data_IF_165982285799
#
_entry.id   IF_165982285799
#
_cell.length_a   1.000
_cell.length_b   1.000
_cell.length_c   1.000
_cell.angle_alpha   90.00
_cell.angle_beta   90.00
_cell.angle_gamma   90.00
#
_symmetry.space_group_name_H-M   'P 1'
#
loop_
_entity.id
_entity.type
_entity.pdbx_description
1 polymer ?
#
# COMPACT_ATOMS: atom_id res chain seq x y z
N UNK A 1 27.08 4.04 -5.26
CA UNK A 1 26.89 2.61 -4.37
C UNK A 1 25.84 1.67 -5.47
N UNK A 2 25.82 0.70 -5.38
CA UNK A 2 25.24 -0.51 -6.14
C UNK A 2 23.52 -0.44 -4.98
N UNK A 3 22.67 -0.45 -5.21
CA UNK A 3 21.29 -0.18 -4.97
C UNK A 3 20.84 -1.81 -4.35
N UNK A 4 21.25 -1.77 -2.81
CA UNK A 4 20.78 -2.86 -2.04
C UNK A 4 19.49 -3.91 -2.40
N UNK A 5 19.93 -5.09 -2.33
CA UNK A 5 18.84 -6.31 -2.71
C UNK A 5 17.65 -6.61 -1.50
N UNK A 6 16.74 -6.17 -1.89
CA UNK A 6 15.92 -6.25 -0.72
C UNK A 6 15.33 -7.78 0.16
N UNK A 7 15.31 -7.21 1.24
CA UNK A 7 14.69 -8.58 2.17
C UNK A 7 13.56 -8.84 2.39
N UNK A 8 12.68 -9.75 1.97
CA UNK A 8 11.58 -10.32 1.77
C UNK A 8 11.41 -10.56 3.95
N UNK A 9 9.52 -9.86 3.92
CA UNK A 9 9.52 -9.95 5.46
C UNK A 9 8.40 -10.23 5.62
N UNK A 10 7.65 -10.80 6.65
CA UNK A 10 6.09 -11.04 6.75
C UNK A 10 6.17 -9.97 8.31
N UNK A 11 5.13 -9.11 8.06
CA UNK A 11 5.09 -7.93 8.91
C UNK A 11 3.82 -8.27 9.43
N UNK A 12 3.16 -7.53 10.76
CA UNK A 12 1.88 -7.47 11.55
C UNK A 12 1.03 -6.77 10.59
N UNK A 13 0.02 -6.76 10.36
CA UNK A 13 -0.91 -5.53 10.68
C UNK A 13 -1.18 -5.01 12.10
N UNK A 14 -2.22 -3.96 12.25
CA UNK A 14 -2.66 -4.04 13.90
C UNK A 14 -3.69 -4.76 14.45
N UNK A 15 -3.62 -5.86 13.37
CA UNK A 15 -4.97 -6.48 13.84
C UNK A 15 -4.52 -7.89 14.28
N UNK A 16 -2.88 -8.56 13.28
CA UNK A 16 -1.96 -9.25 13.45
C UNK A 16 -1.90 -9.88 12.41
N UNK A 17 -3.07 -9.55 11.07
CA UNK A 17 -2.63 -10.35 10.17
C UNK A 17 -1.53 -9.56 9.20
N UNK A 18 -0.91 -11.32 8.64
CA UNK A 18 0.79 -10.89 8.08
C UNK A 18 0.64 -11.07 6.87
N UNK A 19 1.44 -9.41 6.73
CA UNK A 19 1.34 -8.61 5.33
C UNK A 19 2.64 -9.19 4.38
N UNK A 20 3.09 -9.68 3.20
CA UNK A 20 3.99 -9.58 2.39
C UNK A 20 4.64 -8.28 2.61
N UNK A 21 5.85 -7.97 2.98
CA UNK A 21 6.73 -6.85 2.79
C UNK A 21 8.23 -7.21 2.39
N UNK A 22 8.47 -5.93 1.41
CA UNK A 22 10.31 -5.79 1.05
C UNK A 22 10.84 -4.89 1.65
N UNK A 23 12.06 -4.79 2.48
CA UNK A 23 12.51 -3.62 3.36
C UNK A 23 13.80 -3.85 2.06
N UNK A 24 14.04 -2.61 1.21
CA UNK A 24 15.25 -2.50 1.47
C UNK A 24 16.22 -1.41 1.83
N UNK A 25 17.37 -2.18 2.31
CA UNK A 25 18.35 -1.42 3.54
C UNK A 25 19.84 -1.76 3.30
N UNK A 26 21.08 -0.30 3.37
CA UNK A 26 22.30 -0.99 3.28
C UNK A 26 22.21 -2.33 4.29
N UNK A 27 23.25 -3.44 4.24
CA UNK A 27 23.74 -3.92 5.52
C UNK A 27 24.59 -3.15 6.39
N UNK A 28 24.30 -3.22 7.96
CA UNK A 28 25.04 -2.56 9.00
C UNK A 28 24.03 -0.89 8.89
N UNK A 29 22.99 -1.13 8.37
CA UNK A 29 22.70 0.66 8.64
C UNK A 29 21.26 0.57 9.55
N UNK A 30 22.03 0.04 11.32
CA UNK A 30 21.74 0.30 12.79
C UNK A 30 20.37 1.32 12.73
N UNK A 31 20.57 2.84 12.64
CA UNK A 31 20.28 3.89 12.55
C UNK A 31 20.41 4.79 11.36
N UNK A 32 19.75 5.01 10.63
CA UNK A 32 19.52 5.56 9.46
C UNK A 32 19.00 7.13 10.16
N UNK A 33 19.30 8.02 9.28
CA UNK A 33 18.46 9.43 9.67
C UNK A 33 16.92 9.46 9.05
N UNK A 34 16.22 9.07 8.19
CA UNK A 34 15.41 8.81 7.76
C UNK A 34 15.02 7.38 7.29
N UNK A 35 13.45 6.91 7.29
CA UNK A 35 13.03 5.62 6.55
C UNK A 35 11.96 5.95 5.73
N UNK A 36 11.60 5.51 5.03
CA UNK A 36 10.20 5.33 3.93
C UNK A 36 9.82 4.54 3.82
N UNK A 37 8.19 4.16 4.17
CA UNK A 37 7.12 3.27 3.99
C UNK A 37 6.29 3.86 2.79
N UNK A 38 6.81 3.08 1.48
CA UNK A 38 5.49 3.30 -0.01
C UNK A 38 3.89 2.59 0.16
N UNK A 39 3.53 3.47 0.45
CA UNK A 39 1.60 2.55 0.64
C UNK A 39 1.12 2.62 -1.29
N UNK A 40 1.02 1.70 -1.74
CA UNK A 40 0.70 0.94 -2.93
C UNK A 40 -0.40 1.71 -3.74
N UNK A 41 -0.54 1.88 -5.35
CA UNK A 41 -1.90 1.95 -5.42
C UNK A 41 -2.91 0.90 -5.39
N UNK A 42 -4.00 0.73 -5.51
CA UNK A 42 -5.12 -0.06 -5.50
C UNK A 42 -4.57 -1.38 -6.89
N UNK A 43 -4.61 -2.46 -6.20
CA UNK A 43 -4.30 -3.56 -7.17
C UNK A 43 -2.72 -3.48 -7.87
N UNK A 44 -2.19 -2.90 -6.97
CA UNK A 44 -0.67 -2.76 -7.09
C UNK A 44 0.06 -3.88 -6.20
N UNK A 45 0.99 -4.20 -6.72
CA UNK A 45 1.90 -5.44 -5.67
C UNK A 45 3.09 -4.65 -5.49
N UNK A 46 4.12 -4.90 -3.94
CA UNK A 46 5.31 -4.40 -3.86
C UNK A 46 6.20 -4.21 -4.94
N UNK A 47 6.32 -5.46 -5.65
CA UNK A 47 7.46 -5.41 -6.56
C UNK A 47 7.43 -4.10 -7.77
N UNK A 48 6.22 -3.81 -8.00
CA UNK A 48 6.25 -2.70 -8.82
C UNK A 48 7.52 -1.08 -8.47
N UNK A 49 6.99 -1.34 -7.67
CA UNK A 49 7.65 -0.13 -6.31
C UNK A 49 9.22 -0.47 -6.62
N UNK A 50 9.74 -1.75 -6.70
CA UNK A 50 11.82 -2.05 -6.73
C UNK A 50 12.48 -1.39 -7.17
N UNK A 51 12.35 -0.28 -8.06
CA UNK A 51 13.16 0.76 -8.69
C UNK A 51 13.30 1.70 -7.89
N UNK A 52 12.36 1.97 -7.68
CA UNK A 52 11.96 3.02 -6.46
C UNK A 52 12.65 2.95 -5.00
N UNK A 53 12.41 1.93 -4.32
CA UNK A 53 12.58 1.64 -3.08
C UNK A 53 14.03 1.35 -3.03
N UNK A 54 14.93 0.58 -3.93
CA UNK A 54 15.75 0.86 -4.13
C UNK A 54 16.99 1.84 -4.45
N UNK A 55 16.54 2.87 -5.43
CA UNK A 55 17.26 4.15 -5.17
C UNK A 55 17.00 5.25 -3.82
N UNK A 56 15.86 4.94 -3.35
CA UNK A 56 15.90 5.38 -2.06
C UNK A 56 17.00 4.97 -0.48
N UNK A 57 17.38 3.98 -1.06
CA UNK A 57 17.83 3.34 -0.01
C UNK A 57 18.88 2.86 -0.44
N UNK A 58 19.86 3.35 -1.68
CA UNK A 58 21.09 3.44 -2.33
C UNK A 58 21.19 5.13 -1.76
N UNK A 59 20.15 5.84 -1.36
CA UNK A 59 20.61 7.06 -1.60
C UNK A 59 20.17 7.51 0.17
N UNK A 60 20.74 6.53 0.99
CA UNK A 60 20.63 6.11 2.40
C UNK A 60 18.73 6.81 3.07
N UNK A 61 18.30 6.32 2.23
CA UNK A 61 16.64 5.86 3.24
C UNK A 61 16.28 4.57 2.76
N UNK A 62 16.51 3.86 4.01
CA UNK A 62 15.59 2.44 3.92
C UNK A 62 14.36 2.70 4.02
N UNK A 63 13.92 1.94 3.14
CA UNK A 63 12.70 1.29 2.34
C UNK A 63 11.95 0.55 1.96
N UNK A 64 10.94 0.57 3.05
CA UNK A 64 10.16 -0.51 3.08
C UNK A 64 8.25 -0.16 2.23
N UNK A 65 8.08 -1.78 1.39
CA UNK A 65 7.14 -1.52 0.87
C UNK A 65 6.39 -3.16 1.09
N UNK A 66 4.99 -2.82 0.83
CA UNK A 66 4.34 -3.70 1.24
C UNK A 66 3.13 -4.30 0.40
N UNK A 67 2.47 -5.49 0.15
CA UNK A 67 1.40 -5.89 -0.05
C UNK A 67 0.22 -5.80 0.80
N UNK A 68 -0.95 -4.87 0.33
CA UNK A 68 -2.15 -4.63 1.55
C UNK A 68 -2.53 -6.40 1.43
N UNK A 69 -3.77 -6.14 2.66
CA UNK A 69 -4.00 -7.57 2.50
C UNK A 69 -5.28 -7.50 1.36
N UNK A 70 -4.90 -8.97 0.83
CA UNK A 70 -5.51 -9.67 -0.25
C UNK A 70 -4.87 -9.05 -1.59
N UNK A 71 -4.06 -8.43 -1.38
CA UNK A 71 -3.09 -8.26 -2.58
C UNK A 71 -1.68 -8.91 -2.39
N UNK A 72 -1.17 -9.37 -3.65
CA UNK A 72 0.11 -9.75 -3.80
C UNK A 72 0.24 -11.21 -2.78
N UNK A 73 1.50 -10.74 -2.02
CA UNK A 73 2.04 -11.80 -1.30
C UNK A 73 1.27 -11.84 -0.05
N UNK A 74 0.38 -10.87 -0.13
CA UNK A 74 -0.78 -10.68 1.57
C UNK A 74 -1.86 -11.29 1.16
N UNK A 75 -2.11 -12.19 -0.20
CA UNK A 75 -3.23 -12.82 -0.24
C UNK A 75 -3.45 -13.74 0.00
N UNK A 76 -4.87 -14.18 0.61
CA UNK A 76 -4.97 -15.66 1.29
C UNK A 76 -5.38 -16.67 0.32
N UNK A 77 -5.43 -17.77 0.38
CA UNK A 77 -5.12 -18.70 -0.82
C UNK A 77 -6.48 -18.74 -1.42
N UNK A 78 -7.68 -18.05 -1.56
CA UNK A 78 -9.36 -17.56 -2.07
C UNK A 78 -9.44 -16.01 -1.31
N UNK A 79 -9.72 -15.38 -2.84
CA UNK A 79 -10.34 -14.14 -2.21
C UNK A 79 -11.94 -14.02 -2.10
N UNK A 80 -12.38 -15.53 -2.66
CA UNK A 80 -13.89 -15.31 -2.06
C UNK A 80 -14.38 -15.96 -1.15
N UNK A 81 -15.26 -14.79 -0.21
CA UNK A 81 -15.41 -14.83 0.87
C UNK A 81 -14.40 -14.02 2.46
N UNK A 82 -13.56 -13.59 1.56
CA UNK A 82 -12.26 -12.76 2.34
C UNK A 82 -12.87 -11.36 2.08
N UNK A 83 -13.15 -10.44 3.67
CA UNK A 83 -13.71 -9.55 3.06
C UNK A 83 -12.71 -8.15 3.61
N UNK A 84 -12.25 -7.43 2.74
CA UNK A 84 -11.23 -6.17 3.20
C UNK A 84 -11.32 -5.10 2.50
N UNK A 85 -11.53 -4.03 3.28
CA UNK A 85 -12.01 -2.84 2.62
C UNK A 85 -10.87 -1.91 2.78
N UNK A 86 -10.62 -1.01 1.89
CA UNK A 86 -9.85 0.20 1.82
C UNK A 86 -9.67 1.23 3.15
N UNK A 87 -10.65 1.36 3.88
CA UNK A 87 -10.43 1.27 5.44
C UNK A 87 -9.64 0.16 6.40
N UNK A 88 -9.75 -1.06 6.12
CA UNK A 88 -8.52 -1.53 6.55
C UNK A 88 -7.59 -1.55 6.40
N UNK A 89 -6.70 -1.55 5.05
CA UNK A 89 -5.70 -1.19 4.44
C UNK A 89 -5.25 -0.12 5.16
N UNK A 90 -6.02 1.19 5.68
CA UNK A 90 -5.54 2.36 6.24
C UNK A 90 -5.37 2.07 7.60
N UNK A 91 -6.26 1.39 8.05
CA UNK A 91 -6.39 1.09 9.98
C UNK A 91 -5.30 0.20 10.05
N UNK A 92 -5.58 -1.07 9.71
CA UNK A 92 -5.21 -2.02 10.14
C UNK A 92 -3.94 -2.21 9.22
N UNK A 93 -3.22 -2.14 8.09
CA UNK A 93 -2.18 -2.44 7.05
C UNK A 93 -1.17 -1.62 7.05
N UNK A 94 -1.54 -0.33 7.19
CA UNK A 94 -0.61 1.09 6.83
C UNK A 94 0.02 1.35 8.44
N UNK A 95 -0.93 1.44 9.81
CA UNK A 95 -0.48 1.20 10.86
C UNK A 95 0.41 0.48 11.20
N UNK A 96 -0.23 -1.05 10.75
CA UNK A 96 1.08 -1.71 10.95
C UNK A 96 2.63 -1.56 10.54
N UNK A 97 2.11 -1.50 9.51
CA UNK A 97 3.66 -1.02 8.41
C UNK A 97 4.66 -0.22 9.42
N UNK A 98 3.50 0.87 9.77
CA UNK A 98 4.33 2.23 10.35
C UNK A 98 4.89 1.98 11.99
N UNK A 99 3.64 1.17 12.48
CA UNK A 99 4.04 0.34 13.89
C UNK A 99 5.82 -0.18 13.57
N UNK A 100 5.91 -0.97 12.70
CA UNK A 100 6.91 -1.72 12.53
C UNK A 100 8.44 -1.21 12.15
N UNK A 101 8.08 -0.20 11.31
CA UNK A 101 9.22 1.00 10.88
C UNK A 101 9.60 1.58 12.31
N UNK A 102 8.76 1.94 13.23
CA UNK A 102 9.25 2.74 14.69
C UNK A 102 9.75 1.98 14.99
N UNK A 103 9.59 0.76 15.66
CA UNK A 103 10.02 -0.87 16.28
C UNK A 103 11.34 -0.43 15.68
N UNK A 104 11.60 -0.88 14.42
CA UNK A 104 13.05 -1.14 13.80
C UNK A 104 13.84 -0.23 13.71
N UNK A 105 13.35 1.05 13.40
CA UNK A 105 14.08 2.66 13.30
C UNK A 105 13.66 3.57 13.99
N UNK A 106 13.41 3.44 15.41
CA UNK A 106 12.75 4.16 16.59
C UNK A 106 13.04 5.96 16.23
N UNK A 107 14.49 6.34 15.88
CA UNK A 107 15.37 7.77 16.07
C UNK A 107 15.07 8.10 14.33
N UNK A 108 14.73 7.71 13.47
CA UNK A 108 14.22 7.81 12.00
C UNK A 108 13.19 8.70 12.09
N UNK A 109 13.43 9.59 10.88
CA UNK A 109 12.09 10.41 10.50
C UNK A 109 11.76 9.56 9.42
N UNK A 110 10.22 9.67 9.49
CA UNK A 110 9.43 8.72 9.10
C UNK A 110 8.68 9.46 7.62
N UNK A 111 8.99 9.10 6.50
CA UNK A 111 8.78 9.41 4.95
C UNK A 111 7.29 8.55 4.58
N UNK A 112 6.39 8.52 4.62
CA UNK A 112 5.81 7.98 3.84
C UNK A 112 5.23 8.88 2.22
N UNK A 113 5.36 7.46 1.66
CA UNK A 113 5.24 7.83 0.10
C UNK A 113 3.82 7.32 -0.31
N UNK A 114 2.98 8.02 -0.68
CA UNK A 114 1.63 7.80 -0.86
C UNK A 114 1.20 7.50 -2.56
N UNK A 115 0.89 6.47 -3.64
CA UNK A 115 0.73 6.41 -4.89
C UNK A 115 -0.72 6.31 -5.10
N UNK A 116 -1.58 6.90 -5.63
CA UNK A 116 -3.23 7.00 -5.78
C UNK A 116 -3.75 6.55 -4.87
N UNK A 117 -4.13 5.77 -4.65
CA UNK A 117 -5.45 5.08 -3.26
C UNK A 117 -4.51 4.91 -2.65
N UNK A 118 -2.98 4.94 -2.63
CA UNK A 118 -1.75 4.93 -1.05
C UNK A 118 -1.84 5.78 -0.66
N UNK A 119 -2.09 7.02 -1.05
CA UNK A 119 -2.03 8.60 -0.48
C UNK A 119 -3.42 8.61 0.33
N UNK A 120 -4.82 8.21 -0.17
CA UNK A 120 -6.24 7.84 0.82
C UNK A 120 -5.84 7.50 1.85
N UNK A 121 -5.42 6.16 1.50
CA UNK A 121 -4.82 5.13 2.83
C UNK A 121 -4.31 5.43 3.67
N UNK A 122 -2.75 6.42 3.75
CA UNK A 122 -2.34 6.84 4.55
C UNK A 122 -3.10 7.94 5.67
N UNK A 123 -4.01 8.49 4.69
CA UNK A 123 -5.18 9.64 6.05
C UNK A 123 -5.57 8.69 6.63
N UNK A 124 -5.89 7.35 6.29
CA UNK A 124 -7.23 6.69 7.20
C UNK A 124 -5.77 5.76 8.62
N UNK A 125 -4.87 5.98 8.45
CA UNK A 125 -3.87 5.27 9.12
C UNK A 125 -3.95 5.66 10.60
N UNK A 126 -4.34 5.14 11.66
CA UNK A 126 -4.61 5.68 13.37
C UNK A 126 -3.21 6.06 13.69
N UNK A 127 -1.80 6.28 13.29
CA UNK A 127 -1.09 6.56 13.71
C UNK A 127 -0.23 7.46 13.04
N UNK A 128 -1.21 8.14 11.91
CA UNK A 128 -0.41 9.46 11.40
C UNK A 128 0.12 10.13 11.83
N UNK A 129 -0.10 10.90 13.29
CA UNK A 129 0.88 11.55 14.28
C UNK A 129 2.39 11.40 14.06
N UNK A 130 2.70 9.67 13.28
CA UNK A 130 3.84 9.42 13.23
C UNK A 130 4.73 9.98 12.32
N UNK A 131 3.74 10.27 10.73
CA UNK A 131 4.52 10.34 9.96
C UNK A 131 5.10 11.84 9.63
N UNK A 132 6.73 12.38 9.60
CA UNK A 132 7.42 13.05 9.76
C UNK A 132 7.37 14.23 8.04
N UNK A 133 7.07 13.53 7.06
CA UNK A 133 7.04 13.97 5.64
C UNK A 133 6.38 13.39 5.12
N UNK A 134 5.38 13.32 4.33
CA UNK A 134 4.58 13.00 3.34
C UNK A 134 4.83 13.15 2.05
N UNK A 135 4.86 12.31 0.96
CA UNK A 135 5.22 12.36 -0.39
C UNK A 135 3.62 11.73 -1.34
N UNK A 136 2.57 12.92 -2.08
CA UNK A 136 1.60 12.04 -2.58
C UNK A 136 2.10 12.09 -4.17
N UNK A 137 1.81 11.02 -4.30
CA UNK A 137 2.08 10.99 -6.29
C UNK A 137 0.78 10.33 -6.83
N UNK A 138 0.00 11.51 -7.49
CA UNK A 138 -1.51 10.89 -8.31
C UNK A 138 -2.28 10.40 -7.23
N UNK A 139 -2.28 11.03 -6.20
CA UNK A 139 -2.81 10.57 -4.65
C UNK A 139 -5.04 10.94 -4.88
N UNK A 140 -5.26 9.95 -4.51
CA UNK A 140 -7.21 10.19 -4.56
C UNK A 140 -7.70 9.43 -3.92
N UNK A 141 -8.86 10.04 -3.40
CA UNK A 141 -10.32 9.14 -2.74
C UNK A 141 -10.52 8.08 -3.34
N UNK A 142 -10.81 8.47 -5.07
CA UNK A 142 -11.70 7.48 -5.54
C UNK A 142 -12.87 8.20 -5.97
N UNK A 143 -13.33 9.18 -5.12
CA UNK A 143 -15.06 10.03 -4.93
C UNK A 143 -14.92 10.20 -6.95
N UNK A 144 -16.00 9.95 -7.40
CA UNK A 144 -16.70 9.98 -8.59
C UNK A 144 -16.82 11.50 -8.79
N UNK A 145 -17.11 12.49 -7.87
CA UNK A 145 -17.63 13.73 -7.84
C UNK A 145 -16.36 14.64 -8.32
N UNK A 146 -14.86 13.96 -7.81
CA UNK A 146 -13.86 14.78 -8.64
C UNK A 146 -13.31 14.75 -9.73
N UNK A 147 -13.99 13.98 -10.21
CA UNK A 147 -13.80 13.90 -11.58
C UNK A 147 -14.11 14.54 -12.69
N UNK A 148 -13.40 14.73 -13.90
CA UNK A 148 -13.98 15.93 -15.00
C UNK A 148 -15.66 15.59 -15.34
N UNK A 149 -16.38 16.30 -15.27
CA UNK A 149 -17.66 16.46 -15.85
C UNK A 149 -18.59 15.22 -16.54
N UNK A 150 -17.54 14.90 -17.55
CA UNK A 150 -17.72 14.08 -18.73
C UNK A 150 -17.45 12.55 -18.06
N UNK A 151 -16.51 12.32 -16.76
CA UNK A 151 -16.27 11.21 -16.56
C UNK A 151 -16.86 10.78 -15.34
N UNK A 152 -17.60 11.54 -14.81
CA UNK A 152 -18.20 11.68 -13.24
C UNK A 152 -19.70 10.35 -13.33
N UNK A 153 -20.43 10.30 -14.55
CA UNK A 153 -21.26 9.31 -14.54
C UNK A 153 -20.78 8.04 -14.50
N UNK A 154 -20.00 8.05 -15.00
CA UNK A 154 -19.34 6.45 -15.58
C UNK A 154 -18.64 6.04 -14.51
N UNK A 155 -17.91 6.65 -13.70
CA UNK A 155 -16.90 6.26 -12.65
C UNK A 155 -18.74 6.56 -11.39
N UNK A 156 -19.41 6.81 -11.40
CA UNK A 156 -20.60 6.25 -10.21
C UNK A 156 -20.72 5.02 -10.77
N UNK A 157 -21.02 4.80 -12.01
CA UNK A 157 -21.57 3.36 -12.32
C UNK A 157 -20.50 2.54 -12.33
N UNK A 158 -19.48 3.13 -12.03
CA UNK A 158 -18.47 1.45 -12.07
C UNK A 158 -18.33 1.25 -11.02
N UNK A 159 -18.02 2.84 -9.57
CA UNK A 159 -17.90 2.13 -8.31
C UNK A 159 -19.68 1.97 -7.28
N UNK A 160 -20.74 2.11 -8.13
CA UNK A 160 -22.01 1.81 -7.10
C UNK A 160 -22.23 0.79 -7.85
N UNK A 161 -22.47 0.62 -9.17
CA UNK A 161 -23.37 -0.89 -9.47
C UNK A 161 -21.83 -1.75 -10.51
N UNK A 162 -21.34 -1.30 -10.91
CA UNK A 162 -20.69 -2.72 -11.91
C UNK A 162 -19.77 -3.52 -10.89
N UNK A 163 -18.62 -2.28 -9.83
CA UNK A 163 -17.97 -3.36 -9.16
C UNK A 163 -18.73 -4.22 -8.19
N UNK A 164 -19.34 -3.70 -7.18
CA UNK A 164 -20.29 -4.17 -6.18
C UNK A 164 -20.91 -5.32 -6.96
N UNK A 165 -21.82 -5.43 -8.89
CA UNK A 165 -22.40 -6.49 -9.20
C UNK A 165 -21.17 -7.48 -9.14
N UNK A 166 -19.90 -7.24 -9.79
CA UNK A 166 -19.00 -8.55 -10.03
C UNK A 166 -18.73 -9.01 -8.78
N UNK A 167 -18.26 -8.05 -7.71
CA UNK A 167 -17.93 -8.81 -6.39
C UNK A 167 -18.74 -9.94 -5.75
N UNK A 168 -20.14 -8.92 -5.96
CA UNK A 168 -21.08 -10.32 -5.55
C UNK A 168 -21.31 -11.73 -6.29
N UNK A 169 -21.19 -11.32 -7.76
CA UNK A 169 -21.29 -12.69 -8.44
C UNK A 169 -20.14 -13.55 -8.42
N UNK A 170 -18.90 -13.05 -8.40
CA UNK A 170 -17.38 -13.68 -8.26
C UNK A 170 -16.83 -14.05 -7.07
N UNK A 171 -17.14 -13.29 -6.41
CA UNK A 171 -17.14 -13.22 -4.99
C UNK A 171 -15.62 -12.21 -4.28
N UNK A 172 -15.22 -11.69 -5.73
CA UNK A 172 -14.46 -10.57 -5.33
C UNK A 172 -14.16 -9.73 -6.50
N UNK A 173 -13.59 -8.45 -6.81
CA UNK A 173 -13.47 -7.70 -7.90
C UNK A 173 -12.38 -8.43 -8.96
N UNK A 174 -12.46 -9.03 -10.10
CA UNK A 174 -11.90 -10.05 -10.85
C UNK A 174 -10.96 -8.52 -11.88
N UNK A 175 -10.22 -7.97 -10.75
CA UNK A 175 -9.29 -6.78 -11.73
C UNK A 175 -8.55 -7.72 -12.54
N UNK A 176 -7.56 -8.58 -12.45
CA UNK A 176 -6.72 -9.32 -13.28
C UNK A 176 -7.71 -9.51 -14.95
N UNK A 177 -8.98 -9.73 -15.22
CA UNK A 177 -9.19 -9.91 -16.12
C UNK A 177 -10.06 -8.86 -17.21
N UNK A 178 -10.24 -7.89 -16.07
CA UNK A 178 -10.44 -6.58 -16.59
C UNK A 178 -9.05 -5.15 -16.61
N UNK A 179 -8.12 -6.24 -16.88
CA UNK A 179 -6.63 -5.09 -17.31
C UNK A 179 -5.94 -4.74 -15.70
N UNK A 180 -6.41 -5.00 -15.26
CA UNK A 180 -5.68 -4.24 -13.58
C UNK A 180 -4.74 -5.49 -13.42
N UNK A 181 -3.35 -5.02 -12.18
CA UNK A 181 -2.34 -5.83 -11.93
C UNK A 181 -2.76 -7.06 -10.97
N UNK A 182 -3.84 -6.65 -10.13
CA UNK A 182 -4.16 -8.07 -9.23
C UNK A 182 -5.83 -7.57 -9.14
N UNK A 183 -6.45 -8.57 -8.94
CA UNK A 183 -8.10 -8.73 -8.55
C UNK A 183 -7.87 -8.02 -7.38
N UNK A 184 -9.10 -7.38 -6.58
CA UNK A 184 -9.04 -6.81 -5.42
C UNK A 184 -10.36 -7.98 -4.57
N UNK A 185 -10.41 -7.87 -3.10
CA UNK A 185 -10.78 -8.84 -2.34
C UNK A 185 -12.24 -7.88 -2.03
#
# INVERSE_FOLDING_TARGET
PSAPAPTGLSIPAADGYLLHARLWARPGEASPRRVALVNAGAGIVCAYYERFAAWLAASGTPTLVYDYRGIGGSRPPTLRGFDATVEDWGRLDCSGALAWLETRYPAAERLVVGHSVGGFVTGLSTVGARIDRLLLVGAHSGFYGDYASRARPWMYVLWHVLMPALTRVVGYFPGRRLGLLEDLP
#
